data_IF_501625090952
#
_entry.id   IF_501625090952
#
_cell.length_a   1.000
_cell.length_b   1.000
_cell.length_c   1.000
_cell.angle_alpha   90.00
_cell.angle_beta   90.00
_cell.angle_gamma   90.00
#
_symmetry.space_group_name_H-M   'P 1'
#
loop_
_entity.id
_entity.type
_entity.pdbx_description
1 polymer ?
#
# COMPACT_ATOMS: atom_id res chain seq x y z
N UNK A 1 -11.25 -18.89 -8.84
CA UNK A 1 -10.05 -19.14 -8.25
C UNK A 1 -10.17 -19.36 -6.79
N UNK A 2 -10.03 -20.53 -6.35
CA UNK A 2 -9.79 -20.04 -4.96
C UNK A 2 -8.70 -19.98 -4.57
N UNK A 3 -8.46 -18.68 -4.11
CA UNK A 3 -7.41 -18.25 -3.35
C UNK A 3 -6.88 -19.22 -2.00
N UNK A 4 -6.11 -19.51 -2.18
CA UNK A 4 -5.89 -20.78 -0.70
C UNK A 4 -5.31 -19.74 0.53
N UNK A 5 -5.66 -19.49 1.63
CA UNK A 5 -4.54 -18.24 2.43
C UNK A 5 -3.73 -19.28 2.93
N UNK A 6 -2.31 -18.75 3.12
CA UNK A 6 -1.78 -19.46 3.42
C UNK A 6 -1.30 -19.12 4.61
N UNK A 7 -1.61 -20.43 5.69
CA UNK A 7 -1.89 -20.75 6.94
C UNK A 7 -0.12 -20.64 7.98
N UNK A 8 -0.16 -19.44 7.93
CA UNK A 8 0.99 -18.77 8.40
C UNK A 8 0.76 -17.74 9.88
N UNK A 9 2.07 -17.53 10.44
CA UNK A 9 1.88 -16.13 11.85
C UNK A 9 0.93 -15.47 10.33
N UNK A 10 -0.45 -14.84 10.71
CA UNK A 10 -0.38 -13.54 10.63
C UNK A 10 -0.05 -12.53 10.49
N UNK A 11 0.16 -11.75 8.96
CA UNK A 11 1.11 -10.73 8.95
C UNK A 11 0.73 -9.43 9.69
N UNK A 12 1.02 -9.17 10.98
CA UNK A 12 1.30 -8.25 11.69
C UNK A 12 1.45 -7.12 10.61
N UNK A 13 0.72 -6.10 10.46
CA UNK A 13 1.56 -4.85 9.68
C UNK A 13 2.14 -4.09 10.81
N UNK A 14 3.38 -4.55 10.45
CA UNK A 14 4.34 -3.31 11.38
C UNK A 14 4.46 -1.99 10.35
N UNK A 15 4.98 -1.42 10.92
CA UNK A 15 5.53 -0.18 10.41
C UNK A 15 6.33 -0.05 9.13
N UNK A 16 7.70 -1.37 9.49
CA UNK A 16 8.24 -1.36 8.44
C UNK A 16 7.49 -1.63 6.96
N UNK A 17 6.32 -2.57 6.84
CA UNK A 17 4.94 -3.09 5.87
C UNK A 17 4.68 -1.77 5.23
N UNK A 18 4.29 -0.59 6.05
CA UNK A 18 3.60 0.49 5.90
C UNK A 18 4.84 1.36 5.46
N UNK A 19 5.95 1.24 5.72
CA UNK A 19 6.92 1.73 4.79
C UNK A 19 7.13 1.78 3.26
N UNK A 20 7.39 0.14 3.16
CA UNK A 20 7.15 -0.33 1.94
C UNK A 20 6.07 0.00 0.93
N UNK A 21 5.01 -0.02 1.23
CA UNK A 21 3.94 0.21 0.92
C UNK A 21 3.47 1.42 0.37
N UNK A 22 3.90 2.52 1.28
CA UNK A 22 4.10 3.99 0.86
C UNK A 22 5.18 4.20 -0.17
N UNK A 23 6.25 3.58 0.01
CA UNK A 23 7.34 3.40 -1.13
C UNK A 23 6.76 3.63 -2.84
N UNK A 24 6.31 2.23 -2.53
CA UNK A 24 5.95 1.37 -3.74
C UNK A 24 4.95 2.81 -4.35
N UNK A 25 3.59 2.44 -3.64
CA UNK A 25 2.75 3.81 -4.09
C UNK A 25 3.06 5.02 -4.66
N UNK A 26 4.42 5.60 -4.14
CA UNK A 26 4.96 6.58 -4.10
C UNK A 26 5.03 6.41 -5.33
N UNK A 27 5.99 5.53 -6.04
CA UNK A 27 6.69 5.22 -7.46
C UNK A 27 5.65 4.48 -8.23
N UNK A 28 4.10 5.31 -8.49
CA UNK A 28 3.03 5.18 -9.56
C UNK A 28 2.74 3.54 -9.22
N UNK A 29 2.91 2.56 -8.57
CA UNK A 29 2.76 1.03 -8.50
C UNK A 29 1.26 0.83 -7.90
N UNK A 30 0.67 0.06 -8.71
CA UNK A 30 -1.17 0.00 -8.09
C UNK A 30 -0.94 -0.66 -6.28
N UNK A 31 -1.99 -0.73 -6.35
CA UNK A 31 -1.98 -1.28 -4.74
C UNK A 31 -1.88 -2.63 -4.52
N UNK A 32 -2.23 -3.39 -5.59
CA UNK A 32 -2.19 -4.90 -6.09
C UNK A 32 -0.47 -5.31 -6.13
N UNK A 33 0.28 -4.46 -6.71
CA UNK A 33 1.71 -4.86 -6.57
C UNK A 33 2.15 -4.33 -5.43
N UNK A 34 2.16 -3.11 -4.84
CA UNK A 34 2.27 -2.75 -3.05
C UNK A 34 2.44 -3.30 -2.28
N UNK A 35 1.07 -4.12 -2.40
CA UNK A 35 0.75 -5.55 -1.38
C UNK A 35 1.56 -6.61 -1.38
N UNK A 36 2.28 -6.67 -3.24
CA UNK A 36 2.71 -8.39 -3.66
C UNK A 36 4.22 -7.33 -2.81
N UNK A 37 4.70 -6.81 -2.95
CA UNK A 37 6.10 -5.89 -2.70
C UNK A 37 6.04 -5.70 -1.27
N UNK A 38 5.14 -5.74 -0.41
CA UNK A 38 5.04 -5.65 0.83
C UNK A 38 4.58 -7.30 1.55
N UNK A 39 4.69 -8.00 1.23
CA UNK A 39 4.05 -9.30 1.34
C UNK A 39 2.76 -9.23 2.18
N UNK A 40 2.02 -8.70 1.80
CA UNK A 40 0.45 -8.67 2.62
C UNK A 40 -0.39 -9.01 1.14
N UNK A 41 -1.48 -9.27 1.88
CA UNK A 41 -2.49 -9.41 0.62
C UNK A 41 -3.30 -8.44 1.06
N UNK A 42 -4.00 -7.57 -0.68
CA UNK A 42 -5.06 -7.07 -0.27
C UNK A 42 -6.21 -6.88 0.20
N UNK A 43 -6.71 -8.43 0.67
CA UNK A 43 -7.91 -7.79 2.04
C UNK A 43 -7.03 -7.46 3.65
N UNK A 44 -6.31 -8.10 3.79
CA UNK A 44 -5.15 -7.24 4.97
C UNK A 44 -5.08 -5.24 4.81
N UNK A 45 -5.11 -5.23 3.41
CA UNK A 45 -4.39 -3.91 3.21
C UNK A 45 -6.01 -2.92 3.21
N UNK A 46 -6.98 -3.44 2.87
CA UNK A 46 -8.15 -2.76 2.96
C UNK A 46 -8.93 -2.62 4.28
N UNK A 47 -8.45 -4.28 5.31
CA UNK A 47 -8.98 -4.07 6.02
C UNK A 47 -8.37 -3.32 7.55
N UNK A 48 -7.12 -3.04 6.72
CA UNK A 48 -5.86 -1.81 8.00
C UNK A 48 -6.66 -0.53 7.73
N UNK A 49 -6.83 -0.34 6.39
CA UNK A 49 -7.33 0.54 5.72
C UNK A 49 -8.48 1.34 6.31
N UNK A 50 -9.68 0.42 7.18
CA UNK A 50 -10.72 0.86 7.75
C UNK A 50 -10.82 0.74 9.00
N UNK A 51 -9.81 -0.10 9.26
CA UNK A 51 -9.87 -0.26 11.06
C UNK A 51 -8.77 0.43 11.83
N UNK A 52 -7.79 1.05 11.05
CA UNK A 52 -6.73 1.97 11.77
C UNK A 52 -6.56 3.36 10.96
N UNK A 53 -6.41 4.65 11.37
CA UNK A 53 -7.04 5.69 10.72
C UNK A 53 -5.12 6.38 10.53
N UNK A 54 -4.32 6.20 11.40
CA UNK A 54 -3.15 6.09 10.85
C UNK A 54 -2.80 5.62 9.83
N UNK A 55 -2.82 4.30 9.36
CA UNK A 55 -2.73 3.29 8.06
C UNK A 55 -3.48 4.29 7.17
N UNK A 56 -4.47 4.36 7.22
CA UNK A 56 -5.20 5.45 6.05
C UNK A 56 -4.48 6.96 5.70
N UNK A 57 -4.41 7.62 6.74
CA UNK A 57 -3.71 9.37 6.25
C UNK A 57 -2.11 8.20 5.62
N UNK A 58 -1.27 7.93 6.33
CA UNK A 58 -0.10 7.41 5.33
C UNK A 58 -0.17 6.85 4.20
N UNK A 59 -1.36 6.20 3.69
CA UNK A 59 -1.77 5.71 2.57
C UNK A 59 -2.40 6.88 1.97
N UNK A 60 -2.86 7.32 1.89
CA UNK A 60 -3.79 8.86 0.98
C UNK A 60 -2.55 9.63 0.90
N UNK A 61 -1.39 10.02 1.87
CA UNK A 61 -0.24 10.99 1.61
C UNK A 61 0.42 10.37 0.69
N UNK A 62 0.58 8.78 0.45
CA UNK A 62 1.47 8.12 -0.23
C UNK A 62 1.15 8.29 -1.66
N UNK A 63 -0.39 8.30 -2.02
CA UNK A 63 -1.34 8.51 -2.93
C UNK A 63 -0.63 9.98 -3.27
N UNK A 64 -1.47 10.79 -2.64
CA UNK A 64 -0.92 12.70 -3.07
C UNK A 64 0.42 12.64 -3.58
N UNK A 65 1.20 12.13 -3.05
CA UNK A 65 2.59 12.15 -3.20
C UNK A 65 2.45 11.55 -5.00
N UNK A 66 2.18 10.09 -5.25
CA UNK A 66 2.05 10.16 -6.51
C UNK A 66 1.81 10.57 -7.70
N UNK A 67 0.85 11.47 -7.28
CA UNK A 67 0.60 12.56 -7.82
C UNK A 67 1.35 13.99 -8.33
N UNK A 68 1.94 14.29 -7.31
CA UNK A 68 3.18 15.07 -6.85
C UNK A 68 3.71 15.39 -8.24
N UNK A 69 4.42 13.94 -8.33
CA UNK A 69 5.72 13.72 -9.35
C UNK A 69 5.22 13.89 -10.59
N UNK A 70 4.43 13.58 -10.82
CA UNK A 70 3.95 13.89 -12.24
C UNK A 70 3.18 15.75 -12.47
N UNK A 71 2.75 16.39 -11.79
CA UNK A 71 2.42 17.68 -11.95
C UNK A 71 3.68 18.48 -12.35
N UNK A 72 4.77 17.76 -12.00
CA UNK A 72 6.29 18.89 -13.02
C UNK A 72 6.42 18.17 -14.17
N UNK A 73 5.98 17.10 -14.61
CA UNK A 73 5.91 16.81 -16.00
C UNK A 73 5.14 16.58 -17.09
N UNK A 74 4.39 17.47 -16.63
CA UNK A 74 3.21 17.37 -17.78
C UNK A 74 3.15 19.33 -18.07
N UNK A 75 3.76 20.09 -18.04
CA UNK A 75 4.25 21.16 -18.30
C UNK A 75 5.21 21.31 -19.53
N UNK A 76 5.35 20.37 -19.95
CA UNK A 76 6.50 20.94 -21.50
C UNK A 76 5.79 20.89 -22.62
#
# INVERSE_FOLDING_TARGET
MTIKKAIGRPPKVDMKTIYKLADALQHSSTVSDACRHANISRDTYYRYLNSEPVFKERMETAKANQYRLVSFMTLF
#
